data_IF_655641069737
#
_entry.id   IF_655641069737
#
_cell.length_a   1.000
_cell.length_b   1.000
_cell.length_c   1.000
_cell.angle_alpha   90.00
_cell.angle_beta   90.00
_cell.angle_gamma   90.00
#
_symmetry.space_group_name_H-M   'P 1'
#
loop_
_entity.id
_entity.type
_entity.pdbx_description
1 polymer ?
#
# COMPACT_ATOMS: atom_id res chain seq x y z
N UNK A 1 -63.14 -12.89 27.95
CA UNK A 1 -63.72 -13.06 29.62
C UNK A 1 -62.14 -13.55 30.24
N UNK A 2 -61.89 -13.23 31.68
CA UNK A 2 -60.81 -13.57 32.64
C UNK A 2 -59.77 -13.89 32.09
N UNK A 3 -58.78 -13.47 32.87
CA UNK A 3 -57.74 -14.03 33.78
C UNK A 3 -56.27 -14.14 33.10
N UNK A 4 -54.89 -14.38 33.48
CA UNK A 4 -54.47 -13.74 34.53
C UNK A 4 -53.35 -13.65 34.50
N UNK A 5 -51.86 -13.04 34.29
CA UNK A 5 -51.66 -12.33 35.88
C UNK A 5 -50.00 -12.49 36.13
N UNK A 6 -48.86 -12.03 35.72
CA UNK A 6 -47.52 -11.47 36.40
C UNK A 6 -47.50 -10.08 35.57
N UNK A 7 -46.63 -8.69 36.31
CA UNK A 7 -46.60 -8.64 37.84
C UNK A 7 -45.50 -8.81 38.43
N UNK A 8 -44.26 -8.17 37.78
CA UNK A 8 -42.92 -7.68 38.77
C UNK A 8 -42.55 -6.43 37.68
N UNK A 9 -42.13 -5.58 37.95
CA UNK A 9 -41.56 -4.33 39.48
C UNK A 9 -40.41 -3.64 39.41
N UNK A 10 -40.54 -2.30 39.13
CA UNK A 10 -39.71 -1.47 39.97
C UNK A 10 -38.43 -1.34 38.38
N UNK A 11 -37.93 -0.08 38.27
CA UNK A 11 -37.66 1.23 39.11
C UNK A 11 -37.28 2.30 38.45
N UNK A 12 -37.87 3.61 38.37
CA UNK A 12 -36.86 4.92 38.15
C UNK A 12 -35.88 5.10 38.22
N UNK A 13 -34.53 6.03 37.83
CA UNK A 13 -35.04 7.03 38.08
C UNK A 13 -33.95 8.14 37.12
N UNK A 14 -33.87 9.52 36.75
CA UNK A 14 -33.76 10.16 36.02
C UNK A 14 -32.67 11.23 37.10
N UNK A 15 -31.22 11.21 36.82
CA UNK A 15 -30.33 12.14 37.05
C UNK A 15 -29.59 12.73 36.19
N UNK A 16 -29.04 14.14 35.81
CA UNK A 16 -28.34 14.59 34.82
C UNK A 16 -27.52 15.09 36.12
N UNK A 17 -26.31 14.87 35.65
CA UNK A 17 -25.06 16.14 36.53
C UNK A 17 -24.20 16.23 35.34
N UNK A 18 -23.87 17.75 35.42
CA UNK A 18 -23.54 18.54 34.41
C UNK A 18 -21.76 18.31 35.47
N UNK A 19 -20.75 18.53 35.41
CA UNK A 19 -19.40 18.39 35.88
C UNK A 19 -19.07 19.83 35.27
N UNK A 20 -18.51 20.67 36.34
CA UNK A 20 -18.01 22.02 35.55
C UNK A 20 -16.74 21.68 36.16
N UNK A 21 -15.50 21.77 35.66
CA UNK A 21 -14.37 21.83 35.59
C UNK A 21 -13.72 23.13 35.75
N UNK A 22 -13.43 23.84 37.32
CA UNK A 22 -12.85 24.87 37.35
C UNK A 22 -11.12 24.69 37.50
N UNK A 23 -10.17 25.43 37.13
CA UNK A 23 -9.03 25.69 38.06
C UNK A 23 -8.22 24.70 38.32
N UNK A 24 -6.77 24.55 37.77
CA UNK A 24 -5.99 25.68 38.72
C UNK A 24 -4.87 25.86 37.36
N UNK A 25 -3.58 26.73 37.65
CA UNK A 25 -2.70 26.95 36.76
C UNK A 25 -1.58 26.21 37.66
N UNK A 26 -0.67 25.85 37.47
CA UNK A 26 0.87 25.85 37.87
C UNK A 26 1.99 26.00 36.32
N UNK A 27 2.85 26.39 37.23
CA UNK A 27 4.05 27.34 36.42
C UNK A 27 5.44 25.95 36.08
N UNK A 28 5.53 25.73 35.35
CA UNK A 28 7.43 24.99 35.03
C UNK A 28 8.36 25.66 33.87
N UNK A 29 8.22 27.02 33.67
CA UNK A 29 9.09 27.82 33.06
C UNK A 29 10.66 27.20 33.45
N UNK A 30 11.37 26.29 31.74
CA UNK A 30 12.73 26.03 31.76
C UNK A 30 13.22 26.63 30.36
N UNK A 31 14.15 27.13 30.20
CA UNK A 31 14.19 28.17 28.86
C UNK A 31 15.63 27.38 27.84
N UNK A 32 15.31 27.90 26.63
CA UNK A 32 16.24 28.27 25.80
C UNK A 32 16.94 26.88 24.79
N UNK A 33 16.11 26.79 23.33
CA UNK A 33 17.69 26.34 22.44
C UNK A 33 17.54 27.04 21.08
N UNK A 34 18.19 28.49 21.08
CA UNK A 34 18.12 29.21 19.73
C UNK A 34 20.05 29.66 20.28
N UNK A 35 20.59 29.28 18.43
CA UNK A 35 21.98 29.81 18.34
C UNK A 35 22.02 29.18 16.52
N UNK A 36 21.72 29.62 15.87
CA UNK A 36 22.50 30.44 14.81
C UNK A 36 23.12 32.32 15.02
N UNK A 37 24.35 32.32 14.50
CA UNK A 37 24.78 31.91 13.27
C UNK A 37 26.14 32.36 13.05
N UNK A 38 26.33 32.11 11.85
CA UNK A 38 27.42 32.88 10.76
C UNK A 38 29.15 33.46 10.82
N UNK A 39 29.69 33.00 9.90
CA UNK A 39 30.45 34.05 9.05
C UNK A 39 32.39 33.81 9.76
N UNK A 40 32.98 33.43 8.66
CA UNK A 40 34.19 34.24 8.25
C UNK A 40 34.71 33.81 7.01
N UNK A 41 35.55 34.42 6.50
CA UNK A 41 36.29 34.04 4.20
C UNK A 41 37.70 34.59 4.74
N UNK A 42 38.36 34.07 4.25
CA UNK A 42 39.86 33.78 3.80
C UNK A 42 40.23 32.74 2.90
N UNK A 43 41.20 33.10 1.98
CA UNK A 43 41.87 34.39 0.96
C UNK A 43 42.91 33.85 -0.22
N UNK A 44 43.10 34.13 -0.95
CA UNK A 44 43.98 33.77 -2.19
C UNK A 44 44.79 32.52 -2.45
N UNK A 45 45.08 32.37 -3.41
CA UNK A 45 45.96 32.89 -4.31
C UNK A 45 46.76 31.60 -5.73
N UNK A 46 47.08 32.13 -6.70
CA UNK A 46 46.75 30.70 -7.78
C UNK A 46 48.42 30.72 -8.24
N UNK A 47 48.32 29.71 -9.07
CA UNK A 47 49.69 29.18 -9.69
C UNK A 47 49.68 28.51 -11.53
N UNK A 48 50.48 29.42 -12.35
CA UNK A 48 50.49 28.97 -13.40
C UNK A 48 50.84 27.93 -14.41
N UNK A 49 50.74 28.39 -16.00
CA UNK A 49 51.66 27.26 -16.81
C UNK A 49 50.48 26.75 -17.24
N UNK A 50 49.38 26.17 -18.13
CA UNK A 50 50.10 26.89 -19.55
C UNK A 50 50.59 25.07 -20.48
N UNK A 51 49.93 24.70 -21.59
CA UNK A 51 50.58 24.27 -22.75
C UNK A 51 49.96 23.96 -23.89
N UNK A 52 49.34 24.22 -24.99
CA UNK A 52 48.64 23.23 -26.08
C UNK A 52 49.22 22.48 -27.10
N UNK A 53 48.61 21.57 -27.51
CA UNK A 53 48.97 20.54 -28.81
C UNK A 53 50.19 19.20 -28.62
N UNK A 54 49.14 18.51 -29.01
CA UNK A 54 49.85 17.04 -29.58
C UNK A 54 48.72 16.29 -30.53
N UNK A 55 48.73 16.73 -31.42
CA UNK A 55 48.06 16.13 -32.78
C UNK A 55 48.24 13.82 -32.44
N UNK A 56 47.15 13.47 -32.10
CA UNK A 56 47.10 12.50 -32.48
C UNK A 56 45.85 11.54 -33.48
N UNK A 57 46.35 11.34 -34.79
CA UNK A 57 45.44 10.99 -35.45
C UNK A 57 45.49 9.83 -35.49
N UNK A 58 44.49 8.89 -34.80
CA UNK A 58 44.35 7.79 -34.60
C UNK A 58 43.35 7.21 -35.83
N UNK A 59 43.90 6.37 -36.99
CA UNK A 59 42.79 5.57 -37.88
C UNK A 59 42.11 4.83 -37.28
N UNK A 60 40.71 5.07 -37.37
CA UNK A 60 39.57 3.88 -36.56
C UNK A 60 39.26 3.12 -37.59
N UNK A 61 39.46 1.76 -37.69
CA UNK A 61 39.08 0.81 -38.57
C UNK A 61 37.96 0.61 -37.63
N UNK A 62 36.32 1.00 -38.41
CA UNK A 62 35.32 0.75 -37.95
C UNK A 62 35.27 -0.40 -38.20
N UNK A 63 34.74 -1.55 -37.59
CA UNK A 63 33.99 -2.81 -37.37
C UNK A 63 33.11 -2.42 -36.16
N UNK A 64 32.37 -3.11 -37.79
CA UNK A 64 30.57 -2.81 -37.30
C UNK A 64 30.39 -4.17 -36.99
N UNK A 65 30.32 -3.97 -35.07
CA UNK A 65 29.40 -4.48 -34.51
C UNK A 65 27.71 -4.74 -34.57
N UNK A 66 27.43 -5.55 -35.19
CA UNK A 66 25.96 -5.89 -35.96
C UNK A 66 25.22 -6.24 -34.54
N UNK A 67 24.85 -4.72 -34.03
CA UNK A 67 23.99 -5.36 -32.70
C UNK A 67 22.73 -6.04 -32.66
N UNK A 68 22.74 -7.31 -32.64
CA UNK A 68 21.55 -8.09 -32.64
C UNK A 68 20.75 -7.46 -32.07
N UNK A 69 19.03 -6.53 -32.71
CA UNK A 69 18.02 -6.34 -32.21
C UNK A 69 17.57 -8.27 -31.11
N UNK A 70 17.16 -7.92 -30.32
CA UNK A 70 16.72 -9.22 -29.45
C UNK A 70 15.75 -8.71 -29.44
N UNK A 71 14.91 -9.35 -30.19
CA UNK A 71 12.81 -9.50 -30.25
C UNK A 71 12.96 -9.58 -28.48
N UNK A 72 12.18 -8.79 -27.50
CA UNK A 72 11.83 -9.25 -26.72
C UNK A 72 10.67 -10.39 -27.05
N UNK A 73 10.84 -11.62 -26.51
CA UNK A 73 9.49 -12.39 -25.93
C UNK A 73 8.09 -11.84 -25.74
N UNK A 74 7.09 -12.22 -27.17
CA UNK A 74 5.61 -12.09 -26.40
C UNK A 74 5.53 -12.26 -24.63
N UNK A 75 4.56 -11.34 -24.58
CA UNK A 75 4.06 -11.93 -22.89
C UNK A 75 3.74 -12.63 -22.95
N UNK A 76 3.82 -13.91 -21.51
CA UNK A 76 3.23 -15.04 -21.46
C UNK A 76 1.73 -14.59 -20.64
N UNK A 77 0.37 -15.10 -20.69
CA UNK A 77 -0.52 -15.17 -19.79
C UNK A 77 -0.02 -15.20 -18.39
N UNK A 78 -0.64 -14.87 -17.37
CA UNK A 78 -0.40 -14.96 -16.16
C UNK A 78 -2.28 -15.83 -15.33
N UNK A 79 -2.10 -17.00 -15.33
CA UNK A 79 -2.99 -17.62 -14.98
C UNK A 79 -3.27 -18.02 -13.41
N UNK A 80 -3.84 -17.57 -12.24
CA UNK A 80 -4.07 -17.52 -11.00
C UNK A 80 -5.59 -18.62 -10.35
N UNK A 81 -6.04 -19.15 -9.79
CA UNK A 81 -6.89 -19.42 -8.70
C UNK A 81 -7.10 -18.47 -7.47
N UNK A 82 -8.22 -18.02 -7.73
CA UNK A 82 -8.55 -16.96 -6.57
C UNK A 82 -9.08 -17.52 -5.53
N UNK A 83 -8.72 -16.98 -4.21
CA UNK A 83 -9.86 -17.43 -2.67
C UNK A 83 -10.67 -17.65 -2.72
N UNK A 84 -12.18 -17.44 -4.24
CA UNK A 84 -13.04 -17.97 -4.28
C UNK A 84 -13.23 -19.29 -5.29
N UNK A 85 -12.01 -20.03 -5.38
CA UNK A 85 -12.14 -21.01 -6.61
C UNK A 85 -11.89 -20.28 -7.70
N UNK A 86 -12.02 -19.22 -8.37
CA UNK A 86 -12.53 -18.73 -9.19
C UNK A 86 -11.27 -18.60 -10.21
N UNK A 87 -10.88 -19.33 -11.88
CA UNK A 87 -9.67 -18.87 -12.77
C UNK A 87 -9.48 -18.04 -13.28
N UNK A 88 -8.38 -16.74 -12.80
CA UNK A 88 -8.49 -15.71 -13.25
C UNK A 88 -7.21 -15.54 -13.98
N UNK A 89 -7.20 -14.96 -15.62
CA UNK A 89 -5.78 -14.78 -16.82
C UNK A 89 -5.99 -13.64 -16.92
N UNK A 90 -4.96 -13.18 -16.94
CA UNK A 90 -4.26 -12.12 -17.49
C UNK A 90 -3.40 -12.18 -18.73
N UNK A 91 -4.02 -11.77 -19.98
CA UNK A 91 -3.02 -11.97 -21.13
C UNK A 91 -1.09 -11.04 -21.04
N UNK A 92 -0.75 -10.36 -19.96
CA UNK A 92 0.33 -9.36 -19.42
C UNK A 92 0.09 -9.45 -18.33
N UNK A 93 1.39 -8.80 -17.47
CA UNK A 93 1.16 -8.13 -15.75
C UNK A 93 0.59 -7.20 -16.04
N UNK A 94 -0.56 -7.09 -14.56
CA UNK A 94 -1.46 -5.92 -14.24
C UNK A 94 -0.88 -4.73 -13.95
N UNK A 95 -0.88 -3.63 -14.61
CA UNK A 95 -0.59 -2.13 -14.76
C UNK A 95 -1.64 -1.09 -13.46
N UNK A 96 -2.71 -1.69 -14.05
CA UNK A 96 -4.82 -0.80 -13.71
C UNK A 96 -4.71 -1.38 -12.48
N UNK A 97 -4.58 -1.61 -11.28
CA UNK A 97 -4.95 -1.92 -10.20
C UNK A 97 -5.96 -1.17 -9.54
N UNK A 98 -7.66 -1.74 -9.17
CA UNK A 98 -8.60 -1.09 -8.49
C UNK A 98 -8.74 -1.70 -6.96
N UNK A 99 -8.14 -1.36 -5.98
CA UNK A 99 -8.03 -1.58 -4.70
C UNK A 99 -9.47 -1.75 -3.98
N UNK A 100 -10.40 -2.72 -3.98
CA UNK A 100 -11.67 -2.94 -2.98
C UNK A 100 -11.13 -2.62 -1.19
N UNK A 101 -10.17 -2.96 -1.34
CA UNK A 101 -9.31 -3.26 0.49
C UNK A 101 -8.32 -2.45 0.92
N UNK A 102 -8.12 -2.06 2.32
CA UNK A 102 -6.65 -2.03 2.95
C UNK A 102 -5.63 -2.86 2.35
N UNK A 103 -5.73 -3.71 2.43
CA UNK A 103 -4.56 -4.93 2.44
C UNK A 103 -4.33 -4.46 0.88
N UNK A 104 -5.18 -4.52 -0.39
CA UNK A 104 -4.65 -4.56 -1.62
C UNK A 104 -3.52 -2.47 -1.54
N UNK A 105 -4.22 -2.16 -0.56
CA UNK A 105 -3.66 -0.82 -0.78
C UNK A 105 -2.41 -0.82 0.03
N UNK A 106 -2.08 -1.11 0.95
CA UNK A 106 -0.52 -1.81 1.58
C UNK A 106 0.23 -2.81 0.93
N UNK A 107 -0.42 -3.79 0.25
CA UNK A 107 0.19 -4.76 -0.65
C UNK A 107 1.24 -3.78 -1.92
N UNK A 108 0.33 -3.00 -2.42
CA UNK A 108 0.77 -2.08 -3.45
C UNK A 108 1.89 -1.38 -3.53
N UNK A 109 1.59 -0.26 -1.89
CA UNK A 109 2.28 0.34 -1.73
C UNK A 109 4.03 -0.28 -0.96
N UNK A 110 3.92 -1.35 -0.74
CA UNK A 110 4.78 -2.45 -0.16
C UNK A 110 5.44 -2.29 -1.64
N UNK A 111 4.92 -2.55 -2.75
CA UNK A 111 5.51 -3.21 -3.70
C UNK A 111 5.60 -1.96 -4.61
N UNK A 112 5.94 -0.77 -4.30
CA UNK A 112 5.86 0.41 -4.94
C UNK A 112 5.10 0.68 -6.22
N UNK A 113 4.09 0.31 -6.29
CA UNK A 113 2.90 0.45 -7.14
C UNK A 113 1.72 1.07 -6.84
N UNK A 114 0.90 2.34 -7.70
CA UNK A 114 0.27 2.95 -7.36
C UNK A 114 -1.15 2.63 -7.68
N UNK A 115 -1.99 2.26 -6.86
CA UNK A 115 -3.34 2.06 -7.28
C UNK A 115 -4.37 3.40 -8.18
N UNK A 116 -4.77 2.53 -9.52
CA UNK A 116 -5.34 3.93 -10.15
C UNK A 116 -7.19 4.08 -9.70
N UNK A 117 -7.31 3.37 -8.56
CA UNK A 117 -8.70 3.72 -7.84
C UNK A 117 -8.58 2.93 -6.33
N UNK A 118 -9.45 3.48 -5.83
CA UNK A 118 -9.09 2.69 -4.44
C UNK A 118 -10.68 3.15 -3.30
N UNK A 119 -11.49 2.13 -2.79
CA UNK A 119 -12.04 1.99 -2.08
C UNK A 119 -12.60 2.54 -0.69
N UNK A 120 -10.93 1.47 0.20
CA UNK A 120 -10.51 1.99 1.31
C UNK A 120 -9.89 3.54 1.42
N UNK A 121 -9.72 4.12 2.52
CA UNK A 121 -9.54 5.61 2.97
C UNK A 121 -7.66 5.29 3.27
N UNK A 122 -7.20 4.71 3.24
CA UNK A 122 -5.89 3.67 3.87
C UNK A 122 -4.59 4.77 2.93
N UNK A 123 -4.83 5.00 1.45
CA UNK A 123 -4.56 5.45 0.72
C UNK A 123 -3.92 7.15 0.84
N UNK A 124 -4.50 7.74 1.66
CA UNK A 124 -4.75 9.19 2.33
C UNK A 124 -3.97 8.92 3.72
N UNK A 125 -3.20 8.24 4.11
CA UNK A 125 -2.41 8.40 5.07
C UNK A 125 -1.05 8.93 4.65
N UNK A 126 -0.38 9.93 4.79
CA UNK A 126 0.50 10.54 4.64
C UNK A 126 1.73 9.69 4.83
N UNK A 127 1.59 8.42 5.59
CA UNK A 127 2.87 7.12 5.13
C UNK A 127 2.78 6.76 4.12
N UNK A 128 2.00 6.86 3.52
CA UNK A 128 1.45 6.01 2.21
C UNK A 128 2.20 6.68 0.61
N UNK A 129 0.89 6.93 0.06
CA UNK A 129 1.23 8.07 -1.49
C UNK A 129 1.61 9.83 -0.77
N UNK A 130 0.98 10.22 -0.03
CA UNK A 130 1.27 11.55 0.57
C UNK A 130 0.89 12.29 -0.39
N UNK A 131 2.01 13.46 -1.15
CA UNK A 131 1.26 14.28 -1.88
C UNK A 131 0.48 13.87 -3.27
N UNK A 132 0.65 12.52 -3.60
CA UNK A 132 0.35 11.61 -4.49
C UNK A 132 -0.64 10.95 -4.61
N UNK A 133 -1.72 11.10 -3.43
CA UNK A 133 -3.14 10.53 -2.97
C UNK A 133 -4.15 10.97 -3.77
N UNK A 134 -3.70 12.08 -4.43
CA UNK A 134 -4.73 12.56 -5.56
C UNK A 134 -4.85 12.45 -6.29
N UNK A 135 -4.11 11.57 -6.97
CA UNK A 135 -4.23 10.69 -7.99
C UNK A 135 -4.74 9.36 -7.77
N UNK A 136 -5.22 9.34 -7.31
CA UNK A 136 -5.45 7.48 -6.93
C UNK A 136 -7.30 8.10 -6.64
N UNK A 137 -7.68 7.44 -8.46
CA UNK A 137 -9.45 7.90 -7.87
C UNK A 137 -10.57 7.35 -6.75
N UNK A 138 -10.89 7.85 -6.17
CA UNK A 138 -12.15 7.36 -5.02
C UNK A 138 -13.51 6.76 -5.42
N UNK A 139 -12.92 5.25 -5.45
CA UNK A 139 -14.34 4.15 -5.33
C UNK A 139 -15.64 4.82 -4.30
N UNK A 140 -16.35 5.52 -4.37
CA UNK A 140 -17.83 5.44 -3.33
C UNK A 140 -18.62 4.33 -3.28
N UNK A 141 -19.47 4.41 -2.62
CA UNK A 141 -20.54 3.27 -2.01
C UNK A 141 -19.27 2.86 -0.91
N UNK A 142 -19.86 1.21 -0.43
CA UNK A 142 -19.47 0.96 1.12
C UNK A 142 -18.74 -0.49 1.08
N UNK A 143 -18.09 -0.67 1.53
CA UNK A 143 -17.19 -2.07 1.75
C UNK A 143 -17.89 -3.12 1.12
N UNK A 144 -18.99 -3.28 0.82
CA UNK A 144 -19.48 -4.64 0.68
C UNK A 144 -20.54 -4.13 -0.80
N UNK A 145 -20.46 -3.13 -1.44
CA UNK A 145 -21.32 -2.18 -2.66
C UNK A 145 -20.58 -0.71 -2.53
N UNK A 146 -19.26 -1.33 -3.43
CA UNK A 146 -18.30 -0.40 -3.85
C UNK A 146 -19.01 0.11 -5.91
N UNK A 147 -18.68 1.11 -5.58
CA UNK A 147 -19.39 2.18 -6.81
C UNK A 147 -18.69 1.59 -8.05
N UNK A 148 -19.33 0.57 -8.99
CA UNK A 148 -19.06 -0.32 -10.49
C UNK A 148 -18.67 0.81 -11.29
N UNK A 149 -19.52 2.04 -11.31
CA UNK A 149 -19.26 3.25 -12.46
C UNK A 149 -17.71 3.89 -12.38
N UNK A 150 -17.63 4.18 -10.67
CA UNK A 150 -16.85 4.50 -10.78
C UNK A 150 -15.01 3.67 -10.50
N UNK A 151 -15.33 2.43 -10.48
CA UNK A 151 -14.49 1.43 -11.12
C UNK A 151 -14.04 1.30 -12.30
N UNK A 152 -15.55 1.28 -13.71
CA UNK A 152 -15.07 1.42 -15.05
C UNK A 152 -14.49 2.84 -14.96
N UNK A 153 -15.13 3.98 -14.65
CA UNK A 153 -14.37 5.00 -15.36
C UNK A 153 -12.50 5.20 -14.97
N UNK A 154 -11.95 4.50 -13.92
CA UNK A 154 -10.78 4.06 -13.61
C UNK A 154 -10.13 2.90 -14.13
N UNK A 155 -10.79 2.34 -15.50
CA UNK A 155 -10.37 1.68 -16.67
C UNK A 155 -9.47 0.26 -15.92
N UNK A 156 -9.79 -0.10 -14.72
CA UNK A 156 -8.46 -0.64 -14.18
C UNK A 156 -8.70 -2.57 -15.44
N UNK A 157 -7.49 -2.98 -15.27
CA UNK A 157 -6.88 -4.78 -15.80
C UNK A 157 -7.28 -5.72 -14.88
N UNK A 158 -7.24 -5.16 -13.18
CA UNK A 158 -7.77 -5.97 -12.68
C UNK A 158 -7.81 -4.91 -11.12
N UNK A 159 -9.30 -5.67 -10.66
CA UNK A 159 -9.92 -5.26 -9.75
C UNK A 159 -9.27 -6.24 -8.12
N UNK A 160 -9.20 -5.91 -6.84
CA UNK A 160 -9.06 -6.80 -6.01
C UNK A 160 -9.79 -6.71 -5.06
N UNK A 161 -10.30 -8.02 -4.40
CA UNK A 161 -11.43 -8.07 -3.45
C UNK A 161 -11.28 -8.53 -2.85
N UNK A 162 -12.08 -9.05 -1.36
CA UNK A 162 -12.18 -10.12 -0.15
C UNK A 162 -13.13 -10.69 -0.43
N UNK A 163 -12.58 -12.40 0.32
CA UNK A 163 -13.34 -13.02 0.13
C UNK A 163 -14.48 -12.93 1.62
N UNK A 164 -15.66 -13.87 1.24
CA UNK A 164 -16.73 -13.20 2.14
C UNK A 164 -17.78 -12.06 2.24
N UNK A 165 -16.87 -11.14 0.61
CA UNK A 165 -17.39 -9.85 0.96
C UNK A 165 -17.63 -9.15 -0.35
N UNK A 166 -16.92 -9.63 -1.72
CA UNK A 166 -16.82 -8.81 -2.88
C UNK A 166 -17.09 -9.77 -3.39
N UNK A 167 -17.52 -11.34 -3.71
CA UNK A 167 -17.47 -12.02 -4.78
C UNK A 167 -19.18 -12.12 -5.45
N UNK A 168 -20.34 -11.54 -4.67
CA UNK A 168 -20.82 -11.23 -5.51
C UNK A 168 -20.72 -9.73 -6.47
N UNK A 169 -19.91 -9.05 -6.58
CA UNK A 169 -19.82 -7.93 -7.36
C UNK A 169 -19.44 -8.18 -9.03
N UNK A 170 -18.88 -9.75 -9.01
CA UNK A 170 -17.78 -10.36 -9.90
C UNK A 170 -18.96 -10.52 -11.51
N UNK A 171 -20.19 -10.59 -11.39
CA UNK A 171 -21.07 -10.51 -12.55
C UNK A 171 -21.19 -8.87 -13.00
N UNK A 172 -20.88 -7.74 -12.05
CA UNK A 172 -21.43 -6.28 -12.40
C UNK A 172 -19.58 -6.18 -12.88
N UNK A 173 -18.43 -6.45 -12.12
CA UNK A 173 -17.11 -6.27 -13.13
C UNK A 173 -16.87 -6.95 -14.49
N UNK A 174 -17.50 -7.71 -14.80
CA UNK A 174 -17.46 -9.00 -15.95
C UNK A 174 -17.35 -8.43 -17.10
N UNK A 175 -17.88 -6.98 -17.31
CA UNK A 175 -17.71 -6.23 -18.74
C UNK A 175 -16.73 -4.87 -18.49
N UNK A 176 -15.89 -5.06 -17.02
CA UNK A 176 -15.32 -3.63 -16.40
C UNK A 176 -13.73 -4.38 -16.81
N UNK A 177 -13.72 -5.19 -15.99
CA UNK A 177 -11.99 -6.27 -15.26
C UNK A 177 -12.52 -7.39 -14.55
N UNK A 178 -11.23 -8.15 -14.69
CA UNK A 178 -11.38 -9.03 -13.74
C UNK A 178 -11.62 -8.74 -12.62
N UNK A 179 -11.98 -9.48 -11.79
CA UNK A 179 -11.97 -9.87 -10.23
C UNK A 179 -10.85 -10.94 -9.33
N UNK A 180 -10.25 -9.97 -8.52
CA UNK A 180 -9.13 -11.78 -7.75
C UNK A 180 -9.53 -11.00 -6.71
N UNK A 181 -10.11 -12.55 -5.97
CA UNK A 181 -10.85 -12.33 -4.62
C UNK A 181 -9.58 -12.75 -3.92
N UNK A 182 -8.88 -12.04 -2.77
CA UNK A 182 -7.65 -12.65 -1.45
C UNK A 182 -8.14 -12.62 -0.49
N UNK A 183 -7.74 -13.88 0.60
CA UNK A 183 -8.16 -14.30 2.16
C UNK A 183 -6.91 -14.33 2.86
N UNK A 184 -6.16 -13.43 2.69
CA UNK A 184 -5.08 -13.24 3.78
C UNK A 184 -5.65 -13.73 5.01
N UNK A 185 -4.90 -15.20 5.36
CA UNK A 185 -5.15 -15.19 7.38
C UNK A 185 -3.60 -15.73 8.17
N UNK A 186 -3.26 -14.78 9.31
CA UNK A 186 -2.50 -14.74 9.37
C UNK A 186 -1.03 -14.25 9.05
N UNK A 187 0.07 -14.65 10.30
CA UNK A 187 1.36 -13.86 9.31
C UNK A 187 1.67 -14.93 7.81
N UNK A 188 1.86 -16.52 7.25
CA UNK A 188 1.45 -17.09 6.44
C UNK A 188 0.79 -16.11 5.34
N UNK A 189 -0.29 -16.57 5.45
CA UNK A 189 -1.68 -15.62 4.59
C UNK A 189 -1.00 -14.59 3.74
N UNK A 190 -0.80 -13.22 4.77
CA UNK A 190 -0.30 -12.12 4.19
C UNK A 190 1.15 -12.01 3.57
N UNK A 191 1.82 -13.12 3.79
CA UNK A 191 3.17 -13.45 2.88
C UNK A 191 2.61 -13.71 1.49
N UNK A 192 1.84 -14.69 1.82
CA UNK A 192 1.29 -15.50 0.14
C UNK A 192 0.38 -14.33 -0.58
N UNK A 193 -0.07 -13.44 -0.07
CA UNK A 193 -0.67 -12.44 -0.42
C UNK A 193 -0.17 -11.89 -0.93
N UNK A 194 0.97 -10.94 -0.43
CA UNK A 194 2.41 -10.38 -1.46
C UNK A 194 3.05 -10.84 -2.24
N UNK A 195 3.23 -12.13 -2.08
CA UNK A 195 3.79 -12.93 -3.49
C UNK A 195 2.42 -12.97 -4.21
N UNK A 196 1.32 -13.56 -4.54
CA UNK A 196 0.24 -13.52 -5.15
C UNK A 196 0.23 -12.25 -6.20
N UNK A 197 0.39 -11.32 -5.61
CA UNK A 197 -0.47 -9.43 -5.96
C UNK A 197 1.30 -9.54 -6.84
N UNK A 198 2.53 -10.26 -6.09
CA UNK A 198 3.63 -9.92 -6.60
C UNK A 198 3.58 -10.48 -8.25
N UNK A 199 3.11 -11.92 -8.43
CA UNK A 199 3.35 -12.37 -9.40
C UNK A 199 1.89 -12.28 -10.76
N UNK A 200 0.88 -11.50 -10.08
CA UNK A 200 0.02 -10.61 -10.96
C UNK A 200 0.71 -9.25 -11.23
N UNK A 201 1.20 -9.21 -10.94
CA UNK A 201 2.29 -7.53 -11.40
C UNK A 201 3.26 -7.74 -12.33
N UNK A 202 3.79 -9.31 -12.57
CA UNK A 202 5.19 -9.20 -12.83
C UNK A 202 6.76 -8.48 -11.96
N UNK A 203 6.09 -8.59 -10.69
CA UNK A 203 7.14 -8.47 -9.63
C UNK A 203 7.51 -9.50 -8.58
N UNK A 204 7.50 -10.49 -8.81
CA UNK A 204 7.89 -11.67 -7.59
C UNK A 204 9.06 -11.40 -7.07
N UNK A 205 10.05 -10.91 -7.93
CA UNK A 205 11.38 -10.41 -6.58
C UNK A 205 11.30 -9.56 -5.72
N UNK A 206 10.62 -8.67 -6.04
CA UNK A 206 10.21 -6.92 -5.46
C UNK A 206 9.18 -8.00 -4.25
N UNK A 207 8.53 -8.52 -4.54
CA UNK A 207 7.47 -9.31 -3.64
C UNK A 207 7.98 -10.24 -2.52
N UNK A 208 8.87 -11.27 -2.94
CA UNK A 208 10.11 -11.92 -2.60
C UNK A 208 10.81 -11.31 -1.25
N UNK A 209 11.50 -10.55 -1.71
CA UNK A 209 12.20 -9.45 -0.92
C UNK A 209 11.40 -8.38 -0.22
N UNK A 210 10.21 -8.29 -0.45
CA UNK A 210 9.14 -7.55 0.95
C UNK A 210 8.66 -8.27 1.83
N UNK A 211 8.83 -9.50 1.23
CA UNK A 211 8.07 -10.87 2.53
C UNK A 211 9.25 -11.23 3.23
N UNK A 212 10.72 -11.58 2.96
CA UNK A 212 11.50 -11.79 3.88
C UNK A 212 12.01 -10.61 4.02
N UNK A 213 12.05 -9.59 3.94
CA UNK A 213 12.50 -8.24 4.85
C UNK A 213 11.02 -8.25 6.28
N UNK A 214 9.77 -8.44 5.54
CA UNK A 214 8.77 -8.41 6.56
C UNK A 214 9.08 -9.45 7.79
N UNK A 215 9.36 -10.62 7.27
CA UNK A 215 9.75 -11.95 7.93
C UNK A 215 11.13 -11.71 8.50
N UNK A 216 11.96 -11.02 8.62
CA UNK A 216 13.03 -10.73 9.43
C UNK A 216 13.08 -9.91 10.28
N UNK A 217 11.89 -9.14 9.89
CA UNK A 217 11.44 -7.90 11.29
C UNK A 217 10.35 -8.44 12.45
N UNK A 218 9.60 -9.33 12.03
CA UNK A 218 9.08 -10.35 12.69
C UNK A 218 9.80 -11.13 13.35
N UNK A 219 10.63 -12.08 13.52
CA UNK A 219 11.39 -12.73 13.74
C UNK A 219 12.27 -12.23 14.74
N UNK A 220 12.98 -10.87 14.08
CA UNK A 220 13.70 -10.10 15.35
C UNK A 220 13.00 -9.33 16.24
N UNK A 221 11.63 -9.50 16.79
CA UNK A 221 10.61 -8.56 17.72
C UNK A 221 10.09 -10.07 18.04
N UNK A 222 10.17 -10.89 17.93
CA UNK A 222 9.64 -12.22 18.40
C UNK A 222 10.69 -12.82 19.41
N UNK A 223 12.06 -12.66 18.74
CA UNK A 223 13.45 -12.88 19.64
C UNK A 223 13.61 -12.14 20.77
N UNK A 224 12.77 -10.92 20.63
CA UNK A 224 12.85 -10.37 21.92
C UNK A 224 11.84 -9.75 23.04
N UNK A 225 10.91 -10.66 22.85
CA UNK A 225 9.53 -10.64 23.62
C UNK A 225 10.39 -12.02 24.83
N UNK A 226 10.46 -11.62 25.61
CA UNK A 226 11.07 -12.01 26.79
C UNK A 226 10.03 -12.93 27.64
N UNK A 227 8.74 -12.62 27.16
CA UNK A 227 8.00 -12.82 28.55
C UNK A 227 6.68 -13.12 27.58
N UNK A 228 5.61 -14.23 27.81
CA UNK A 228 4.80 -14.67 27.26
C UNK A 228 3.11 -13.90 27.77
N UNK A 229 3.52 -12.87 26.82
CA UNK A 229 2.32 -12.31 27.06
C UNK A 229 1.03 -12.51 25.93
N UNK A 230 0.12 -13.65 26.12
CA UNK A 230 -1.00 -13.73 25.57
C UNK A 230 -2.09 -12.45 25.76
N UNK A 231 -2.01 -11.79 24.50
CA UNK A 231 -3.33 -11.03 24.31
C UNK A 231 -4.54 -11.94 24.05
N UNK A 232 -5.55 -11.80 25.38
CA UNK A 232 -6.99 -12.75 25.22
C UNK A 232 -7.88 -12.12 23.82
N UNK A 233 -7.38 -12.60 22.90
CA UNK A 233 -8.59 -12.37 21.63
C UNK A 233 -9.75 -13.27 21.66
#
# INVERSE_FOLDING_TARGET
MLRRLVLTVAAALALAVAVACTGDDDDSTTPAATSAPATAAATAAPTTAATATATATATATATATATATATAAPPQPITVEDASGETITLDAPAVRVACLTGLCVDTLFVLGVKPVAANDLLHRDAAYWGPDEDEIAPITGSFFEPSLEEIAQAEPDIVIGLFGVHEGTRPGLATIAPLFIVNPVGVEGMLAHVLEIGMLLGMEAEAEAAAAAFRSRLDAYVAGVTAERSVMV
#
